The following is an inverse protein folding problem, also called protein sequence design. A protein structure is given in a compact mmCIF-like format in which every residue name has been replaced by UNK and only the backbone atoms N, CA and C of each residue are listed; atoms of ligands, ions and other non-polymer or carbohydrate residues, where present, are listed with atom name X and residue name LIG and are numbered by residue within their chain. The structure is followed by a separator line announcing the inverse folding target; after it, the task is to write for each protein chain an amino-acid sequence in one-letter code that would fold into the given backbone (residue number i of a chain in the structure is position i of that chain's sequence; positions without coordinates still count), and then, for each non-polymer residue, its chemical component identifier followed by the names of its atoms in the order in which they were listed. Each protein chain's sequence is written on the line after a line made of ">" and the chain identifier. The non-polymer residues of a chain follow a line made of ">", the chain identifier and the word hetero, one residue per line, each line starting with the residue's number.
data_IF_319971073521
#
_entry.id   IF_319971073521
#
_cell.length_a   1.000
_cell.length_b   1.000
_cell.length_c   1.000
_cell.angle_alpha   90.00
_cell.angle_beta   90.00
_cell.angle_gamma   90.00
#
_symmetry.space_group_name_H-M   'P 1'
#
loop_
_entity.id
_entity.type
_entity.pdbx_description
1 polymer ?
#
# COMPACT_ATOMS: atom_id res chain seq x y z
N UNK A 1 -8.34 2.87 16.62
CA UNK A 1 -7.72 2.36 15.41
C UNK A 1 -7.97 2.50 13.72
N UNK A 2 -7.35 1.73 13.11
CA UNK A 2 -7.36 2.28 11.56
C UNK A 2 -7.75 0.63 11.15
N UNK A 3 -8.37 0.75 10.03
CA UNK A 3 -8.32 -0.56 9.16
C UNK A 3 -7.92 -0.23 7.82
N UNK A 4 -6.49 -0.91 7.50
CA UNK A 4 -6.16 -0.90 5.68
C UNK A 4 -6.31 -2.35 5.06
N UNK A 5 -6.76 -2.24 3.74
CA UNK A 5 -6.85 -3.04 3.16
C UNK A 5 -6.43 -2.97 1.20
N UNK A 6 -6.18 -3.81 0.62
CA UNK A 6 -5.96 -4.17 -0.82
C UNK A 6 -6.30 -5.44 -1.13
N UNK A 7 -6.78 -5.45 -2.33
CA UNK A 7 -7.19 -6.67 -3.56
C UNK A 7 -6.25 -7.26 -4.13
N UNK A 8 -4.89 -6.41 -3.65
CA UNK A 8 -3.50 -7.14 -4.09
C UNK A 8 -3.05 -8.01 -3.38
N UNK A 9 -2.29 -9.21 -3.76
CA UNK A 9 -1.65 -8.70 -5.45
C UNK A 9 -2.71 -9.21 -6.47
N UNK A 10 -1.98 -9.04 -7.61
CA UNK A 10 -2.58 -8.83 -9.20
C UNK A 10 -1.52 -9.76 -9.68
N UNK A 11 -0.96 -9.90 -8.96
CA UNK A 11 0.66 -10.80 -9.98
C UNK A 11 0.70 -12.35 -8.83
N UNK A 12 1.48 -13.38 -9.21
CA UNK A 12 1.44 -14.81 -8.93
C UNK A 12 2.09 -14.07 -7.27
N UNK A 13 1.64 -14.75 -6.43
CA UNK A 13 2.19 -15.07 -4.94
C UNK A 13 2.12 -16.04 -4.31
N UNK A 14 2.84 -16.44 -3.53
CA UNK A 14 2.54 -17.49 -2.54
C UNK A 14 2.59 -19.12 -3.38
N UNK A 15 3.52 -19.09 -4.37
CA UNK A 15 3.63 -20.27 -5.43
C UNK A 15 4.80 -20.37 -5.86
N UNK A 16 5.26 -21.75 -5.77
CA UNK A 16 6.92 -22.05 -6.01
C UNK A 16 7.33 -21.43 -7.34
N UNK A 17 8.80 -21.29 -6.74
CA UNK A 17 10.06 -20.66 -7.87
C UNK A 17 9.33 -21.66 -8.93
N UNK A 18 9.75 -20.75 -10.56
CA UNK A 18 9.51 -22.15 -11.87
C UNK A 18 11.40 -23.20 -11.97
N UNK A 19 11.41 -23.83 -11.75
CA UNK A 19 12.90 -24.34 -11.73
C UNK A 19 12.86 -24.53 -13.65
N UNK A 20 12.14 -24.39 -14.66
CA UNK A 20 12.17 -24.29 -15.52
C UNK A 20 13.52 -23.26 -16.47
N UNK A 21 14.57 -23.25 -16.66
CA UNK A 21 15.65 -22.17 -17.03
C UNK A 21 14.80 -21.69 -18.70
N UNK A 22 14.64 -20.13 -18.74
CA UNK A 22 14.44 -19.54 -19.86
C UNK A 22 15.33 -18.79 -20.75
N UNK A 23 15.29 -18.33 -21.86
CA UNK A 23 16.37 -17.57 -22.56
C UNK A 23 15.85 -16.42 -21.80
N UNK A 24 17.09 -15.37 -21.57
CA UNK A 24 17.22 -13.58 -21.22
C UNK A 24 16.38 -13.14 -22.63
N UNK A 25 15.64 -12.32 -22.77
CA UNK A 25 15.21 -11.42 -23.29
C UNK A 25 16.12 -10.86 -24.43
N UNK A 26 16.63 -10.53 -25.63
CA UNK A 26 17.78 -10.10 -26.05
C UNK A 26 18.17 -8.26 -25.55
N UNK A 27 16.75 -7.90 -25.45
CA UNK A 27 16.62 -6.21 -24.65
C UNK A 27 16.94 -5.99 -23.28
N UNK A 28 17.17 -7.53 -22.51
CA UNK A 28 17.15 -7.43 -21.16
C UNK A 28 18.49 -8.10 -20.68
N UNK A 29 19.21 -6.67 -20.00
CA UNK A 29 20.03 -7.20 -19.15
C UNK A 29 19.88 -7.71 -18.27
N UNK A 30 20.15 -8.82 -17.81
CA UNK A 30 19.43 -9.75 -16.51
C UNK A 30 20.73 -9.31 -15.44
N UNK A 31 22.03 -9.36 -15.85
CA UNK A 31 22.53 -9.43 -14.28
C UNK A 31 22.32 -7.75 -13.94
N UNK A 32 22.63 -6.73 -14.53
CA UNK A 32 22.48 -5.37 -14.67
C UNK A 32 20.91 -5.37 -13.78
N UNK A 33 19.86 -6.28 -14.17
CA UNK A 33 18.08 -6.26 -14.15
C UNK A 33 18.26 -6.65 -12.39
N UNK A 34 19.21 -7.47 -12.02
CA UNK A 34 19.33 -8.44 -10.67
C UNK A 34 20.02 -7.44 -9.18
N UNK A 35 21.02 -6.66 -10.22
CA UNK A 35 21.35 -5.85 -9.11
C UNK A 35 22.02 -6.43 -8.16
N UNK A 36 21.74 -6.08 -6.86
CA UNK A 36 22.22 -6.57 -5.64
C UNK A 36 21.42 -7.98 -5.45
N UNK A 37 20.51 -8.48 -5.76
CA UNK A 37 19.86 -9.47 -5.41
C UNK A 37 20.63 -11.22 -5.31
N UNK A 38 20.39 -12.18 -5.56
CA UNK A 38 21.26 -13.39 -5.62
C UNK A 38 21.02 -13.50 -6.86
N UNK A 39 22.03 -14.15 -7.87
CA UNK A 39 21.74 -14.49 -8.97
C UNK A 39 20.85 -15.58 -9.30
N UNK A 40 20.09 -16.01 -10.18
CA UNK A 40 18.76 -16.82 -9.86
C UNK A 40 18.93 -16.85 -11.65
N UNK A 41 18.36 -17.78 -12.27
CA UNK A 41 18.15 -17.97 -13.90
C UNK A 41 16.76 -17.35 -14.11
N UNK A 42 17.03 -16.80 -15.46
CA UNK A 42 15.32 -15.90 -16.06
C UNK A 42 14.43 -16.63 -15.80
N UNK A 43 13.33 -16.46 -15.00
CA UNK A 43 12.23 -17.58 -15.47
C UNK A 43 11.13 -16.42 -16.43
N UNK A 44 10.37 -16.95 -17.35
CA UNK A 44 9.26 -16.29 -18.12
C UNK A 44 8.56 -15.87 -17.39
N UNK A 45 8.15 -14.31 -17.68
CA UNK A 45 6.93 -13.32 -16.82
C UNK A 45 7.49 -12.65 -15.81
N UNK A 46 9.01 -13.26 -15.19
CA UNK A 46 9.13 -12.20 -13.97
C UNK A 46 8.90 -11.19 -14.26
N UNK A 47 9.59 -10.56 -14.99
CA UNK A 47 9.62 -9.20 -15.34
C UNK A 47 8.17 -8.86 -16.58
N UNK A 48 8.33 -7.48 -16.69
CA UNK A 48 8.48 -6.40 -16.25
C UNK A 48 7.75 -6.01 -14.56
N UNK A 49 6.73 -7.27 -14.47
CA UNK A 49 5.39 -6.91 -13.39
C UNK A 49 5.64 -7.79 -12.35
N UNK A 50 5.74 -9.20 -12.13
CA UNK A 50 5.40 -10.13 -11.41
C UNK A 50 6.92 -10.41 -10.51
N UNK A 51 7.77 -9.99 -10.69
CA UNK A 51 8.65 -9.72 -9.20
C UNK A 51 8.40 -9.72 -8.16
N UNK A 52 7.03 -8.77 -8.22
CA UNK A 52 6.80 -8.68 -6.48
C UNK A 52 6.14 -9.57 -5.77
N UNK A 53 5.73 -10.71 -6.38
CA UNK A 53 5.81 -11.79 -5.36
C UNK A 53 6.74 -12.56 -4.77
N UNK A 54 7.97 -12.20 -5.08
CA UNK A 54 8.96 -13.26 -4.96
C UNK A 54 10.52 -12.15 -3.62
N UNK A 55 10.74 -12.33 -2.52
CA UNK A 55 11.44 -11.67 -1.30
C UNK A 55 12.63 -11.43 -1.86
N UNK A 56 13.31 -11.99 -2.89
CA UNK A 56 14.37 -11.69 -3.52
C UNK A 56 14.64 -9.93 -4.36
N UNK A 57 13.10 -9.79 -5.05
CA UNK A 57 13.25 -8.89 -5.83
C UNK A 57 11.93 -7.70 -5.28
N UNK A 58 11.10 -8.31 -4.85
CA UNK A 58 9.92 -7.47 -4.45
C UNK A 58 9.27 -7.55 -2.85
N UNK A 59 8.37 -7.03 -2.38
CA UNK A 59 7.85 -7.10 -1.06
C UNK A 59 6.11 -7.50 -0.46
N UNK A 60 5.98 -7.95 -1.46
CA UNK A 60 4.39 -8.38 -1.61
C UNK A 60 3.46 -6.83 -1.75
N UNK A 61 2.28 -8.04 -1.88
CA UNK A 61 1.15 -6.94 -1.51
C UNK A 61 1.36 -5.50 -0.49
N UNK A 62 1.94 -6.42 0.57
CA UNK A 62 2.07 -5.28 1.76
C UNK A 62 2.92 -4.28 1.04
N UNK A 63 4.16 -4.43 0.60
CA UNK A 63 5.25 -3.10 0.26
C UNK A 63 5.38 -2.88 -0.83
N UNK A 64 3.98 -3.22 -2.04
CA UNK A 64 3.43 -2.61 -3.25
C UNK A 64 2.84 -1.91 -2.82
N UNK A 65 1.53 -1.92 -2.11
CA UNK A 65 0.84 -1.05 -1.92
C UNK A 65 0.86 -0.32 -0.15
N UNK A 66 1.57 -0.80 0.20
CA UNK A 66 1.33 0.16 1.71
C UNK A 66 1.98 1.55 1.67
N UNK A 67 2.71 1.92 0.87
CA UNK A 67 2.83 3.62 0.47
C UNK A 67 1.54 4.29 0.26
N UNK A 68 0.49 3.26 -0.71
CA UNK A 68 -0.43 4.43 -0.63
C UNK A 68 -1.77 4.31 -0.05
N UNK A 69 -1.56 3.05 1.33
CA UNK A 69 -2.77 2.88 1.84
C UNK A 69 -1.97 3.45 3.47
N UNK A 70 -0.72 2.83 3.59
CA UNK A 70 -0.66 3.46 5.19
C UNK A 70 -0.25 5.03 5.25
N UNK A 71 0.36 5.56 4.05
CA UNK A 71 1.00 6.80 4.52
C UNK A 71 0.11 7.74 5.00
N UNK A 72 -1.27 8.22 4.50
CA UNK A 72 -2.51 8.86 4.99
C UNK A 72 -2.44 8.69 6.14
N UNK A 73 -2.96 7.67 6.99
CA UNK A 73 -3.25 7.56 8.41
C UNK A 73 -2.12 7.71 8.96
N UNK A 74 -0.50 7.30 8.72
CA UNK A 74 0.68 7.14 8.84
C UNK A 74 0.76 8.97 9.16
N UNK A 75 0.72 9.79 8.34
CA UNK A 75 1.00 11.07 8.26
C UNK A 75 -0.36 12.22 9.05
N UNK A 76 -1.32 11.47 8.89
CA UNK A 76 -2.66 12.18 9.64
C UNK A 76 -2.87 12.23 11.06
N UNK A 77 -1.80 10.57 11.45
CA UNK A 77 -2.31 10.53 13.04
C UNK A 77 -0.85 11.16 13.67
N UNK A 78 0.46 11.46 12.70
CA UNK A 78 1.59 11.38 13.53
C UNK A 78 2.39 10.04 13.92
N UNK A 79 2.26 8.83 13.26
CA UNK A 79 2.37 7.68 13.54
C UNK A 79 4.44 7.74 13.25
N UNK A 80 5.00 6.79 14.30
CA UNK A 80 5.94 6.94 14.01
C UNK A 80 6.55 5.48 13.99
N UNK A 81 7.12 4.54 14.66
CA UNK A 81 7.64 3.13 14.34
C UNK A 81 6.38 2.27 15.19
N UNK A 82 6.04 1.42 14.84
CA UNK A 82 5.23 0.38 15.84
C UNK A 82 6.53 -0.62 16.68
N UNK A 83 5.66 -1.02 18.16
CA UNK A 83 6.26 -1.55 18.97
C UNK A 83 6.26 -3.07 18.84
N UNK A 84 5.18 -3.48 18.00
CA UNK A 84 4.71 -4.54 18.64
C UNK A 84 4.04 -4.66 16.72
N UNK A 85 4.31 -5.80 16.43
CA UNK A 85 3.52 -6.50 15.01
C UNK A 85 3.16 -7.98 15.25
N UNK A 86 1.98 -8.02 14.64
CA UNK A 86 1.40 -9.45 14.74
C UNK A 86 1.13 -9.70 13.30
N UNK A 87 1.23 -11.29 12.82
CA UNK A 87 0.70 -11.47 11.61
C UNK A 87 0.29 -12.53 10.95
N UNK A 88 -0.66 -12.84 10.72
CA UNK A 88 -0.99 -14.21 10.13
C UNK A 88 -1.35 -14.35 8.59
N UNK A 89 -0.56 -15.12 8.38
CA UNK A 89 -0.85 -15.69 5.86
C UNK A 89 -1.94 -16.50 6.16
N UNK A 90 -2.26 -16.65 4.78
CA UNK A 90 -2.74 -17.31 3.90
C UNK A 90 -1.99 -18.31 3.34
N UNK A 91 -2.31 -19.90 2.97
CA UNK A 91 -1.73 -20.43 2.45
C UNK A 91 -2.55 -21.07 1.35
N UNK A 92 -1.68 -21.90 0.77
CA UNK A 92 -2.78 -22.82 -0.65
C UNK A 92 -2.28 -24.19 -0.21
N UNK A 93 -3.02 -24.66 -0.91
CA UNK A 93 -3.06 -26.35 -1.61
C UNK A 93 -2.17 -26.70 -3.00
N UNK A 94 -1.30 -27.50 -2.90
CA UNK A 94 -0.45 -27.92 -4.03
C UNK A 94 -0.95 -29.38 -4.14
N UNK A 95 -1.60 -30.09 -3.81
CA UNK A 95 -1.93 -31.46 -4.24
C UNK A 95 -2.94 -31.79 -2.84
N UNK A 96 -4.19 -33.17 -3.20
CA UNK A 96 -5.09 -33.29 -2.21
C UNK A 96 -4.63 -33.26 -0.71
N UNK A 97 -4.94 -32.01 0.14
CA UNK A 97 -4.77 -32.25 1.74
C UNK A 97 -3.30 -31.66 1.97
N UNK A 98 -2.15 -31.59 0.88
CA UNK A 98 -1.02 -30.72 1.08
C UNK A 98 -1.21 -29.63 0.24
N UNK A 99 -0.87 -28.60 2.00
CA UNK A 99 -0.45 -26.92 2.08
C UNK A 99 0.94 -26.97 1.63
N UNK A 100 0.71 -26.37 0.15
CA UNK A 100 2.27 -25.20 0.15
C UNK A 100 2.86 -24.60 0.87
N UNK A 101 4.17 -24.97 0.63
CA UNK A 101 4.99 -23.99 1.83
C UNK A 101 6.03 -23.65 0.73
N UNK A 102 6.25 -22.25 0.37
CA UNK A 102 7.38 -21.47 -0.90
C UNK A 102 8.18 -20.09 -0.10
N UNK A 103 9.07 -20.28 1.01
CA UNK A 103 9.66 -19.33 1.89
C UNK A 103 10.33 -18.07 0.82
N UNK A 104 10.56 -18.69 -0.43
CA UNK A 104 10.77 -17.52 -1.40
C UNK A 104 9.68 -16.31 -2.17
N UNK A 105 8.14 -16.93 -2.21
CA UNK A 105 7.36 -16.28 -2.42
C UNK A 105 6.62 -15.73 -1.21
N UNK A 106 6.06 -14.47 -1.26
CA UNK A 106 5.37 -13.55 -0.72
C UNK A 106 3.89 -14.54 -0.45
N UNK A 107 3.34 -15.03 0.88
CA UNK A 107 2.28 -15.26 0.96
C UNK A 107 1.15 -14.84 0.41
N UNK A 108 0.02 -15.71 -0.31
CA UNK A 108 -0.95 -15.34 -1.13
C UNK A 108 -2.17 -14.16 -0.69
N UNK A 109 -2.51 -14.36 0.79
CA UNK A 109 -2.94 -13.02 1.43
C UNK A 109 -2.20 -13.06 2.63
N UNK A 110 -2.42 -11.68 3.63
CA UNK A 110 -1.76 -11.45 5.15
C UNK A 110 -3.04 -10.65 5.84
N UNK A 111 -2.75 -10.79 7.00
CA UNK A 111 -3.07 -9.73 7.86
C UNK A 111 -2.29 -9.41 9.46
N UNK A 112 -2.48 -8.54 9.45
CA UNK A 112 -1.51 -7.95 10.15
C UNK A 112 -1.49 -6.92 11.01
N UNK A 113 -0.81 -6.59 12.51
CA UNK A 113 -1.83 -5.66 13.14
C UNK A 113 -0.11 -4.94 13.85
N UNK A 114 -0.25 -3.71 12.95
CA UNK A 114 1.08 -2.66 13.64
C UNK A 114 -0.10 -2.05 14.99
N UNK A 115 1.10 -1.81 16.13
CA UNK A 115 0.91 -1.14 17.07
C UNK A 115 1.72 0.06 17.14
N UNK A 116 1.08 0.99 17.67
CA UNK A 116 1.84 2.53 17.41
C UNK A 116 1.58 2.44 19.33
N UNK A 117 2.76 2.83 19.77
CA UNK A 117 2.35 3.69 21.12
C UNK A 117 2.22 5.01 21.39
N UNK A 118 1.90 5.71 22.32
CA UNK A 118 1.04 6.85 22.52
C UNK A 118 2.23 7.68 22.28
N UNK A 119 2.17 8.66 21.53
CA UNK A 119 3.04 9.58 21.50
C UNK A 119 2.33 11.39 21.23
N UNK A 120 3.16 11.98 21.26
CA UNK A 120 2.58 13.46 21.47
C UNK A 120 1.16 13.79 21.80
N UNK A 121 0.70 13.16 23.35
CA UNK A 121 -0.70 13.75 23.66
C UNK A 121 -1.72 12.61 22.80
N UNK A 122 -1.54 12.03 21.74
CA UNK A 122 -2.45 11.22 21.32
C UNK A 122 -2.08 9.74 22.05
N UNK A 123 -3.54 9.25 21.72
CA UNK A 123 -3.74 7.87 22.53
C UNK A 123 -2.85 6.89 21.36
N UNK A 124 -2.64 5.34 21.83
CA UNK A 124 -2.10 4.28 21.21
C UNK A 124 -3.34 3.64 19.88
N UNK A 125 -2.72 3.59 18.89
CA UNK A 125 -3.20 3.17 17.54
C UNK A 125 -2.95 1.63 17.02
N UNK A 126 -3.69 1.48 17.17
CA UNK A 126 -3.72 -0.28 16.19
C UNK A 126 -4.22 -0.37 15.08
N UNK A 127 -3.55 -0.53 13.98
CA UNK A 127 -3.63 -0.47 12.56
C UNK A 127 -3.74 -1.71 12.09
N UNK A 128 -4.59 -2.03 11.67
CA UNK A 128 -4.75 -3.84 11.03
C UNK A 128 -4.65 -3.15 9.66
N UNK A 129 -3.81 -4.17 8.80
CA UNK A 129 -3.37 -4.29 7.61
C UNK A 129 -3.76 -5.78 6.93
N UNK A 130 -5.01 -5.77 5.73
CA UNK A 130 -5.45 -6.74 5.17
C UNK A 130 -4.95 -6.97 3.27
N UNK A 131 -4.80 -7.95 2.69
CA UNK A 131 -4.44 -8.01 1.55
C UNK A 131 -4.55 -9.52 1.07
N UNK A 132 -4.21 -10.10 -0.43
CA UNK A 132 -4.75 -10.70 -0.77
C UNK A 132 -6.72 -11.10 -0.91
N UNK A 133 -7.31 -9.92 -0.57
CA UNK A 133 -9.12 -10.00 -1.12
C UNK A 133 -9.46 -9.90 0.50
N UNK A 134 -9.02 -9.87 1.30
CA UNK A 134 -9.06 -9.87 3.13
C UNK A 134 -9.98 -8.57 2.57
N UNK A 135 -10.84 -8.03 3.60
CA UNK A 135 -10.90 -6.71 4.12
C UNK A 135 -11.63 -6.41 5.24
N UNK A 136 -11.64 -5.12 5.55
CA UNK A 136 -12.13 -4.89 7.09
C UNK A 136 -13.54 -5.21 6.91
N UNK A 137 -14.27 -5.07 7.98
CA UNK A 137 -15.45 -5.28 8.50
C UNK A 137 -16.40 -3.89 7.44
N UNK A 138 -17.46 -4.58 7.41
CA UNK A 138 -17.79 -3.17 6.67
C UNK A 138 -18.79 -2.14 7.78
N UNK A 139 -18.52 -1.32 7.63
CA UNK A 139 -19.39 0.02 8.61
C UNK A 139 -20.60 -0.49 8.55
N UNK A 140 -21.58 -0.30 10.20
CA UNK A 140 -22.89 -0.22 10.11
C UNK A 140 -23.46 1.35 9.29
N UNK A 141 -22.82 2.17 9.63
CA UNK A 141 -22.91 3.56 9.04
C UNK A 141 -23.38 3.73 7.70
N UNK A 142 -21.99 2.58 6.80
CA UNK A 142 -21.69 2.79 5.27
C UNK A 142 -23.33 2.09 4.76
N UNK A 143 -23.91 2.86 3.88
CA UNK A 143 -25.65 2.41 2.90
C UNK A 143 -24.95 1.02 2.37
N UNK A 144 -26.16 0.21 2.09
CA UNK A 144 -25.36 -0.97 1.75
C UNK A 144 -25.76 -0.94 0.09
N UNK A 145 -25.77 0.51 -0.90
CA UNK A 145 -25.35 0.49 -1.79
C UNK A 145 -24.15 1.28 -2.16
N UNK A 146 -23.51 1.89 -1.18
CA UNK A 146 -22.32 2.70 -0.94
C UNK A 146 -20.90 1.84 -1.39
N UNK A 147 -19.64 2.13 -2.03
CA UNK A 147 -18.64 1.50 -2.15
C UNK A 147 -17.65 1.46 -0.65
N UNK A 148 -17.33 0.74 -0.19
CA UNK A 148 -16.34 0.53 0.79
C UNK A 148 -15.25 0.96 0.14
N UNK A 149 -14.32 1.82 0.30
CA UNK A 149 -12.99 2.15 0.31
C UNK A 149 -13.20 2.96 -1.86
N UNK A 150 -12.24 2.03 -2.73
CA UNK A 150 -12.19 2.50 -3.88
C UNK A 150 -13.01 1.13 -4.12
N UNK A 151 -13.62 0.25 -3.50
CA UNK A 151 -13.85 -1.27 -4.48
C UNK A 151 -12.74 -2.08 -3.76
N UNK A 152 -11.76 -1.99 -4.24
CA UNK A 152 -10.61 -2.46 -3.51
C UNK A 152 -9.38 -2.16 -3.06
N UNK A 153 -9.62 -0.98 -2.49
CA UNK A 153 -8.50 -0.43 -1.33
C UNK A 153 -9.53 0.31 -1.04
N UNK A 154 -9.01 0.29 0.62
CA UNK A 154 -9.63 1.40 1.24
C UNK A 154 -8.72 1.83 3.04
N UNK A 155 -8.89 2.62 3.40
CA UNK A 155 -8.93 3.14 4.68
C UNK A 155 -10.11 3.58 5.80
N UNK A 156 -10.02 2.76 6.75
CA UNK A 156 -11.35 3.21 7.84
C UNK A 156 -10.10 3.56 9.07
N UNK A 157 -10.88 4.77 9.69
CA UNK A 157 -10.44 5.50 10.99
C UNK A 157 -11.51 5.07 11.86
N UNK A 158 -11.83 4.41 13.00
CA UNK A 158 -12.25 4.82 14.14
C UNK A 158 -11.81 5.12 15.03
N UNK A 159 -12.56 6.34 15.30
CA UNK A 159 -11.88 7.10 16.64
C UNK A 159 -13.18 7.42 17.37
N UNK A 160 -12.67 8.12 18.54
CA UNK A 160 -14.11 8.01 19.48
C UNK A 160 -15.17 8.99 19.28
N UNK A 161 -15.30 9.89 18.47
CA UNK A 161 -16.60 10.66 17.73
C UNK A 161 -16.90 9.99 16.25
N UNK A 162 -16.67 9.15 15.93
CA UNK A 162 -17.35 8.42 14.73
C UNK A 162 -16.03 8.17 13.63
N UNK A 163 -16.71 7.47 12.61
CA UNK A 163 -15.64 7.13 11.64
C UNK A 163 -15.38 7.69 10.32
N UNK A 164 -14.29 7.50 9.86
CA UNK A 164 -14.33 8.33 8.65
C UNK A 164 -13.31 7.49 7.71
N UNK A 165 -14.07 7.02 6.05
CA UNK A 165 -12.85 6.43 4.96
C UNK A 165 -12.62 7.38 4.18
N UNK A 166 -11.81 6.70 3.59
CA UNK A 166 -11.09 6.76 2.28
C UNK A 166 -10.54 5.83 1.37
N UNK A 167 -10.06 6.22 0.13
CA UNK A 167 -9.58 5.31 -1.00
C UNK A 167 -8.14 5.59 -0.61
N UNK A 168 -7.56 4.94 -2.08
CA UNK A 168 -5.81 4.55 -2.33
C UNK A 168 -5.46 6.39 -2.39
N UNK A 169 -4.16 6.52 -1.54
CA UNK A 169 -3.47 7.67 -1.60
C UNK A 169 -4.46 8.99 -0.35
N UNK A 170 -5.29 8.68 0.29
CA UNK A 170 -6.31 9.27 1.09
C UNK A 170 -7.44 9.83 0.38
N UNK A 171 -7.36 9.34 -1.34
CA UNK A 171 -8.39 9.89 -1.73
C UNK A 171 -9.92 9.98 -1.51
N UNK A 172 -10.47 11.13 -1.91
CA UNK A 172 -12.10 10.89 -1.34
C UNK A 172 -12.58 10.86 -0.07
N UNK A 173 -11.94 11.51 1.21
CA UNK A 173 -12.49 11.23 2.32
C UNK A 173 -13.73 11.84 2.68
N UNK A 174 -14.44 10.58 3.22
CA UNK A 174 -15.68 10.50 3.66
C UNK A 174 -15.82 10.23 5.43
N UNK A 175 -16.99 11.38 6.04
CA UNK A 175 -17.53 10.36 7.39
C UNK A 175 -18.57 9.52 7.02
N UNK A 176 -18.94 9.14 8.11
CA UNK A 176 -19.29 7.75 7.92
C UNK A 176 -21.04 8.11 9.57
N UNK A 177 -21.37 8.06 8.99
CA UNK A 177 -22.65 8.25 7.59
C UNK A 177 -22.32 9.20 6.98
N UNK A 178 -22.13 8.92 5.14
CA UNK A 178 -21.50 9.75 4.52
C UNK A 178 -22.14 10.94 3.95
N UNK A 179 -23.60 11.13 4.73
CA UNK A 179 -24.14 12.37 4.09
C UNK A 179 -23.67 13.49 5.32
N UNK A 180 -23.03 13.32 6.21
CA UNK A 180 -22.36 13.81 7.08
C UNK A 180 -21.20 14.60 6.90
N UNK A 181 -20.37 14.37 5.67
CA UNK A 181 -19.30 14.67 4.88
C UNK A 181 -19.72 16.60 4.45
N UNK A 182 -21.15 16.06 3.82
CA UNK A 182 -21.94 17.44 3.13
C UNK A 182 -21.83 18.56 4.41
N UNK A 183 -21.23 18.48 5.65
CA UNK A 183 -22.13 19.26 6.45
C UNK A 183 -20.88 19.77 7.13
N UNK A 184 -19.86 18.98 6.63
CA UNK A 184 -18.61 19.64 7.29
C UNK A 184 -17.13 20.00 5.97
N UNK A 185 -17.44 21.82 6.19
CA UNK A 185 -16.39 22.64 5.54
C UNK A 185 -15.12 22.55 6.28
N UNK A 186 -13.93 22.22 5.48
CA UNK A 186 -12.79 21.84 5.54
C UNK A 186 -11.94 22.91 4.91
N UNK A 187 -11.29 23.86 6.10
CA UNK A 187 -10.19 25.24 5.43
C UNK A 187 -9.21 24.55 4.48
N UNK A 188 -9.08 24.75 3.30
CA UNK A 188 -7.65 24.70 2.49
C UNK A 188 -6.91 24.84 3.39
N UNK A 189 -5.69 24.56 4.25
CA UNK A 189 -4.87 25.28 4.86
C UNK A 189 -3.28 24.88 4.24
N UNK A 190 -3.21 23.79 3.21
CA UNK A 190 -2.24 23.20 2.12
C UNK A 190 -2.32 23.97 1.04
N UNK A 191 -1.87 25.19 0.09
CA UNK A 191 -1.48 25.19 -1.15
C UNK A 191 -1.78 23.90 -2.20
N UNK A 192 -2.44 23.93 -3.31
CA UNK A 192 -2.84 23.35 -4.23
C UNK A 192 -1.45 23.75 -4.92
N UNK A 193 -0.59 22.30 -5.87
CA UNK A 193 0.14 22.69 -6.73
C UNK A 193 -0.89 22.64 -7.94
N UNK A 194 -0.90 24.26 -8.84
CA UNK A 194 -1.25 24.60 -10.34
C UNK A 194 -1.58 23.08 -11.27
N UNK A 195 -2.56 22.94 -11.85
CA UNK A 195 -2.49 22.06 -12.41
C UNK A 195 -2.32 20.47 -12.28
N UNK A 196 -2.82 20.96 -10.82
CA UNK A 196 -2.56 18.91 -10.76
C UNK A 196 -1.08 18.24 -10.73
N UNK A 197 -1.80 17.07 -11.27
CA UNK A 197 -0.15 16.28 -11.50
C UNK A 197 0.53 16.35 -12.40
N UNK A 198 0.01 17.34 -13.42
CA UNK A 198 0.93 17.62 -14.76
C UNK A 198 2.02 18.78 -14.12
N UNK A 199 1.36 19.92 -13.16
CA UNK A 199 1.91 20.86 -12.64
C UNK A 199 3.19 20.09 -11.14
N UNK A 200 2.85 19.18 -10.31
CA UNK A 200 3.70 18.25 -9.54
C UNK A 200 5.16 18.10 -10.82
N UNK A 201 4.73 17.25 -11.91
CA UNK A 201 5.57 17.17 -12.90
C UNK A 201 6.24 18.21 -13.15
N UNK A 202 6.00 19.29 -13.91
CA UNK A 202 6.32 20.55 -13.90
C UNK A 202 7.10 21.03 -12.62
N UNK A 203 6.60 21.15 -11.63
CA UNK A 203 7.82 21.68 -10.85
C UNK A 203 8.88 21.34 -10.52
N UNK A 204 8.99 20.10 -11.07
CA UNK A 204 9.82 19.43 -10.58
C UNK A 204 11.28 19.85 -11.83
N UNK A 205 10.43 19.71 -13.00
CA UNK A 205 11.54 20.35 -14.30
C UNK A 205 12.05 21.60 -13.84
N UNK A 206 11.28 22.57 -13.56
CA UNK A 206 11.29 23.44 -13.71
C UNK A 206 12.53 23.87 -12.48
N UNK A 207 11.95 23.29 -11.43
CA UNK A 207 13.60 22.84 -10.55
C UNK A 207 14.93 22.97 -10.78
N UNK A 208 15.10 21.60 -11.66
CA UNK A 208 16.17 20.81 -12.67
C UNK A 208 16.28 22.36 -13.30
N UNK A 209 15.94 23.02 -13.85
CA UNK A 209 16.27 23.97 -14.78
C UNK A 209 16.71 25.28 -14.09
N UNK A 210 16.09 25.45 -13.15
CA UNK A 210 16.52 26.77 -12.05
C UNK A 210 17.84 26.63 -11.79
N UNK A 211 18.07 24.95 -11.24
CA UNK A 211 19.61 24.78 -10.53
C UNK A 211 19.20 24.40 -9.19
N UNK A 212 20.05 23.64 -8.04
CA UNK A 212 20.04 23.56 -6.85
C UNK A 212 19.88 24.35 -6.01
N UNK A 213 19.02 24.11 -5.23
CA UNK A 213 18.49 25.37 -4.20
C UNK A 213 18.12 26.50 -4.55
N UNK A 214 17.87 26.91 -5.84
CA UNK A 214 17.26 28.22 -6.60
C UNK A 214 15.91 28.39 -6.50
N UNK A 215 14.92 27.11 -6.38
CA UNK A 215 13.70 27.33 -6.72
C UNK A 215 13.13 26.76 -5.26
N UNK A 216 12.21 26.90 -4.44
CA UNK A 216 11.63 26.27 -3.94
C UNK A 216 10.37 25.44 -4.26
N UNK A 217 10.06 23.70 -3.66
CA UNK A 217 9.24 23.14 -4.22
C UNK A 217 8.40 22.74 -3.32
N UNK A 218 7.32 22.82 -3.58
CA UNK A 218 6.49 21.87 -2.58
C UNK A 218 5.98 20.86 -2.36
N UNK A 219 7.43 20.06 -1.80
CA UNK A 219 7.40 19.18 -1.12
C UNK A 219 6.40 18.28 -0.06
N UNK A 220 5.94 17.33 -0.19
CA UNK A 220 5.28 16.97 1.11
C UNK A 220 6.15 16.17 2.15
N UNK A 221 7.68 15.96 1.59
CA UNK A 221 8.16 15.24 2.24
C UNK A 221 9.39 16.55 3.05
N UNK A 222 9.52 16.30 4.17
CA UNK A 222 10.35 17.11 4.92
C UNK A 222 10.87 16.00 6.28
#
# INVERSE_FOLDING_TARGET
>A
TVYVWTNRPVWPQGIQWSDKKTEVPKELDWDLWLNTAPYKDYVEKLVPFNWRGWWDYGTGALGDMGCHLIEPPFRVLGLKYPTEVTASIGSVYVDEFKRGYFPESCPPSSYSIFTFPTANGKPAVKMHWMDGGLQAERPEELGPNEIMGDGGNGVIFVGTKGKMMCSTYGASPKLLPTQKTDEVKVAQTIARVPDGANGHYAQWVEACLAGYGKMEVSSPFE
#
